data_IF_460663312516
#
_entry.id   IF_460663312516
#
_cell.length_a   1.000
_cell.length_b   1.000
_cell.length_c   1.000
_cell.angle_alpha   90.00
_cell.angle_beta   90.00
_cell.angle_gamma   90.00
#
_symmetry.space_group_name_H-M   'P 1'
#
loop_
_entity.id
_entity.type
_entity.pdbx_description
1 polymer ?
#
# COMPACT_ATOMS: atom_id res chain seq x y z
N UNK A 1 -28.61 -9.87 9.24
CA UNK A 1 -29.40 -9.76 8.43
C UNK A 1 -31.13 -10.75 8.10
N UNK A 2 -31.50 -11.28 8.26
CA UNK A 2 -32.92 -12.05 8.22
C UNK A 2 -33.42 -11.52 9.16
N UNK A 3 -33.24 -10.27 10.06
CA UNK A 3 -34.30 -9.48 11.01
C UNK A 3 -34.39 -8.08 10.36
N UNK A 4 -33.44 -7.84 10.01
CA UNK A 4 -33.61 -6.33 9.99
C UNK A 4 -32.93 -5.81 8.38
N UNK A 5 -32.75 -6.73 7.40
CA UNK A 5 -32.41 -6.64 5.66
C UNK A 5 -33.61 -7.40 5.34
N UNK A 6 -34.82 -6.48 4.32
CA UNK A 6 -35.61 -6.95 3.48
C UNK A 6 -35.16 -7.45 2.37
N UNK A 7 -35.64 -8.83 2.05
CA UNK A 7 -35.15 -9.63 1.42
C UNK A 7 -33.98 -11.05 1.62
N UNK A 8 -33.55 -10.84 2.85
CA UNK A 8 -32.89 -11.82 3.71
C UNK A 8 -33.54 -12.91 4.30
N UNK A 9 -34.82 -12.25 4.39
CA UNK A 9 -35.76 -13.92 5.69
C UNK A 9 -35.53 -15.01 5.45
N UNK A 10 -35.54 -15.32 3.90
CA UNK A 10 -35.27 -16.89 3.88
C UNK A 10 -33.52 -17.03 3.35
N UNK A 11 -32.52 -16.08 3.92
CA UNK A 11 -30.97 -16.46 3.52
C UNK A 11 -30.84 -17.26 4.58
N UNK A 12 -29.73 -18.22 4.39
CA UNK A 12 -28.40 -18.89 5.27
C UNK A 12 -27.36 -18.75 4.66
N UNK A 13 -26.07 -19.06 5.57
CA UNK A 13 -24.38 -19.05 5.23
C UNK A 13 -24.38 -20.63 4.26
N UNK A 14 -24.06 -20.36 3.11
CA UNK A 14 -23.80 -21.23 2.33
C UNK A 14 -22.73 -21.91 2.40
N UNK A 15 -21.43 -21.12 2.67
CA UNK A 15 -20.37 -21.28 3.04
C UNK A 15 -19.18 -19.90 3.81
N UNK A 16 -18.32 -20.81 4.29
CA UNK A 16 -17.66 -19.48 5.18
C UNK A 16 -16.22 -19.61 5.07
N UNK A 17 -15.16 -18.93 4.44
CA UNK A 17 -13.22 -18.96 4.18
C UNK A 17 -13.15 -20.26 4.75
N UNK A 18 -12.29 -21.22 4.46
CA UNK A 18 -11.58 -22.01 5.41
C UNK A 18 -10.17 -21.38 5.97
N UNK A 19 -10.18 -20.00 5.33
CA UNK A 19 -8.99 -19.47 6.01
C UNK A 19 -9.27 -18.03 6.62
N UNK A 20 -8.37 -17.64 7.54
CA UNK A 20 -8.95 -16.37 8.41
C UNK A 20 -8.17 -15.50 6.75
N UNK A 21 -8.56 -14.12 6.70
CA UNK A 21 -8.55 -13.16 6.10
C UNK A 21 -7.39 -12.06 6.65
N UNK A 22 -5.99 -12.47 6.75
CA UNK A 22 -5.27 -11.48 6.65
C UNK A 22 -5.08 -10.43 6.20
N UNK A 23 -4.45 -9.55 6.95
CA UNK A 23 -4.65 -8.06 6.09
C UNK A 23 -3.35 -7.06 6.72
N UNK A 24 -2.92 -7.19 7.74
CA UNK A 24 -1.69 -6.75 8.85
C UNK A 24 -1.12 -7.76 9.05
N UNK A 25 0.33 -8.47 8.71
CA UNK A 25 1.20 -8.96 9.19
C UNK A 25 2.67 -8.65 9.36
N UNK A 26 3.28 -8.91 8.36
CA UNK A 26 4.83 -8.17 8.15
C UNK A 26 4.90 -7.30 6.88
N UNK A 27 6.19 -6.85 7.57
CA UNK A 27 5.96 -5.11 7.21
C UNK A 27 7.55 -5.42 6.15
N UNK A 28 7.91 -4.76 5.22
CA UNK A 28 9.30 -4.72 4.99
C UNK A 28 10.11 -3.70 5.94
N UNK A 29 11.31 -3.90 6.02
CA UNK A 29 12.36 -3.21 6.56
C UNK A 29 13.41 -2.33 5.61
N UNK A 30 12.49 -1.35 4.72
CA UNK A 30 12.95 -0.68 3.59
C UNK A 30 14.04 0.34 3.83
N UNK A 31 14.74 0.69 2.69
CA UNK A 31 15.58 1.77 2.34
C UNK A 31 15.23 2.98 2.76
N UNK A 32 13.51 3.28 3.01
CA UNK A 32 12.46 4.17 3.57
C UNK A 32 11.08 3.66 4.44
N UNK A 33 11.26 3.71 6.03
CA UNK A 33 9.78 3.38 6.11
C UNK A 33 8.90 4.77 6.30
N UNK A 34 7.51 4.50 5.27
CA UNK A 34 6.95 5.42 5.35
C UNK A 34 6.14 5.91 6.81
N UNK A 35 6.03 7.00 7.16
CA UNK A 35 5.41 7.41 8.64
C UNK A 35 3.48 7.78 8.41
N UNK A 36 2.70 7.26 9.31
CA UNK A 36 1.61 8.40 9.40
C UNK A 36 1.59 9.88 8.82
N UNK A 37 2.63 10.20 9.75
CA UNK A 37 3.39 12.21 9.46
C UNK A 37 3.84 12.22 8.24
N UNK A 38 4.21 11.55 7.30
CA UNK A 38 4.80 11.76 6.15
C UNK A 38 2.98 12.13 5.51
N UNK A 39 1.79 11.48 5.36
CA UNK A 39 0.86 11.52 5.13
C UNK A 39 -0.08 12.72 5.85
N UNK A 40 -0.05 12.77 6.55
CA UNK A 40 -1.22 13.94 7.33
C UNK A 40 0.00 15.15 7.26
N UNK A 41 0.62 15.67 6.92
CA UNK A 41 1.87 16.80 6.37
C UNK A 41 1.89 16.41 4.54
N UNK A 42 1.26 15.85 4.31
CA UNK A 42 0.95 16.01 2.73
C UNK A 42 2.29 15.74 1.84
N UNK A 43 3.35 15.31 2.77
CA UNK A 43 4.97 15.29 2.39
C UNK A 43 5.40 14.55 0.97
N UNK A 44 6.10 15.46 -0.17
CA UNK A 44 6.35 15.33 -1.32
C UNK A 44 7.22 14.55 -1.78
N UNK A 45 7.55 13.96 -2.32
CA UNK A 45 8.71 12.72 -2.52
C UNK A 45 9.31 12.65 -3.52
N UNK A 46 10.55 12.90 -4.06
CA UNK A 46 11.31 13.53 -4.91
C UNK A 46 10.66 11.34 -6.02
N UNK A 47 11.20 10.90 -5.50
CA UNK A 47 10.94 9.02 -5.81
C UNK A 47 9.40 8.27 -5.76
N UNK A 48 8.33 9.51 -5.95
CA UNK A 48 6.77 9.25 -5.84
C UNK A 48 6.79 8.34 -7.02
N UNK A 49 6.40 6.77 -6.30
CA UNK A 49 5.78 6.11 -7.51
C UNK A 49 3.98 5.61 -7.73
N UNK A 50 3.10 6.06 -6.55
CA UNK A 50 1.82 6.04 -6.49
C UNK A 50 0.98 6.79 -5.47
N UNK A 51 -0.11 7.43 -6.03
CA UNK A 51 -0.86 8.04 -4.78
C UNK A 51 -1.61 7.19 -3.92
N UNK A 52 -1.96 7.33 -2.93
CA UNK A 52 -3.02 6.76 -1.85
C UNK A 52 -4.08 8.20 -1.61
N UNK A 53 -5.21 7.55 -1.55
CA UNK A 53 -6.13 8.33 -1.08
C UNK A 53 -7.41 7.46 -0.01
N UNK A 54 -6.49 7.04 0.48
CA UNK A 54 -8.01 6.24 1.34
C UNK A 54 -7.39 6.64 3.01
N UNK A 55 -8.96 7.04 3.94
CA UNK A 55 -8.95 7.42 5.13
C UNK A 55 -7.82 6.56 6.35
N UNK A 56 -6.99 7.13 6.61
CA UNK A 56 -6.50 6.09 7.75
C UNK A 56 -7.22 5.45 8.63
N UNK A 57 -7.40 4.32 8.44
CA UNK A 57 -8.55 3.25 9.21
C UNK A 57 -7.38 2.17 9.97
N UNK A 58 -7.23 2.62 11.01
CA UNK A 58 -6.66 1.87 12.28
C UNK A 58 -7.33 1.04 12.95
N UNK A 59 -7.71 -0.13 13.08
CA UNK A 59 -8.38 -0.81 14.27
C UNK A 59 -7.85 -0.75 15.74
N UNK A 60 -8.64 -0.21 16.49
CA UNK A 60 -8.25 -0.16 17.62
C UNK A 60 -7.73 -1.87 18.36
N UNK A 61 -6.59 -1.92 19.38
CA UNK A 61 -7.13 -3.36 20.08
C UNK A 61 -8.48 -3.29 20.80
N UNK A 62 -8.50 -4.72 21.29
CA UNK A 62 -9.75 -5.28 21.68
C UNK A 62 -10.30 -4.59 22.74
N UNK A 63 -9.43 -4.05 23.96
CA UNK A 63 -9.79 -3.61 25.20
C UNK A 63 -9.67 -2.07 25.21
N UNK A 64 -9.70 -1.36 23.91
CA UNK A 64 -9.62 0.44 24.22
C UNK A 64 -11.11 0.70 23.51
N UNK A 65 -12.38 1.07 24.34
CA UNK A 65 -13.72 1.71 23.86
C UNK A 65 -13.50 3.34 22.58
N UNK A 66 -12.41 2.91 21.76
CA UNK A 66 -12.29 3.96 21.24
C UNK A 66 -13.19 4.09 20.05
N UNK A 67 -13.86 4.77 19.68
CA UNK A 67 -13.89 5.20 18.00
C UNK A 67 -13.32 5.53 17.14
N UNK A 68 -12.86 4.76 16.45
CA UNK A 68 -12.48 4.68 15.03
C UNK A 68 -12.01 6.47 14.78
N UNK A 69 -11.48 6.99 14.94
CA UNK A 69 -10.72 8.23 14.50
C UNK A 69 -9.88 8.10 13.18
N UNK A 70 -10.82 8.46 11.91
CA UNK A 70 -10.77 8.08 10.62
C UNK A 70 -10.42 9.26 10.12
N UNK A 71 -8.91 9.95 9.95
CA UNK A 71 -8.49 10.86 8.87
C UNK A 71 -8.64 10.33 7.85
N UNK A 72 -9.19 11.13 7.38
CA UNK A 72 -9.11 11.75 5.81
C UNK A 72 -8.32 12.30 5.29
N UNK A 73 -6.76 11.52 5.02
CA UNK A 73 -5.48 12.55 4.07
C UNK A 73 -6.31 13.38 2.76
N UNK A 74 -5.51 14.27 2.47
CA UNK A 74 -5.40 14.64 1.06
C UNK A 74 -4.73 13.45 0.56
N UNK A 75 -4.70 13.37 -0.97
CA UNK A 75 -4.01 12.11 -2.15
C UNK A 75 -2.48 12.74 -1.62
N UNK A 76 -1.77 11.14 -1.27
CA UNK A 76 -0.36 11.34 -0.60
C UNK A 76 0.31 10.98 -1.65
N UNK A 77 1.67 11.01 -1.84
CA UNK A 77 2.68 10.12 -2.37
C UNK A 77 3.02 8.63 -1.57
N UNK A 78 3.50 8.13 -2.75
CA UNK A 78 4.07 7.06 -1.68
C UNK A 78 5.74 6.65 -2.67
N UNK A 79 6.31 6.75 -1.72
CA UNK A 79 8.16 6.53 -2.32
C UNK A 79 8.72 5.62 -2.84
N UNK A 80 9.16 5.10 -3.79
CA UNK A 80 10.11 4.30 -4.48
C UNK A 80 10.65 3.47 -3.70
N UNK A 81 11.61 3.97 -2.39
CA UNK A 81 12.32 3.47 -1.48
C UNK A 81 11.59 2.66 -0.05
N UNK A 82 10.14 2.93 -0.34
CA UNK A 82 9.52 2.11 0.89
C UNK A 82 9.42 0.65 0.09
N UNK A 83 9.39 0.76 -1.06
CA UNK A 83 8.92 -0.81 -1.69
C UNK A 83 10.71 -1.73 -1.95
N UNK A 84 11.93 -0.99 -1.37
CA UNK A 84 12.98 -1.41 -1.79
C UNK A 84 13.19 -1.71 -0.30
N UNK A 85 13.79 -3.38 0.19
CA UNK A 85 14.70 -3.58 1.46
C UNK A 85 15.49 -2.63 1.58
N UNK A 86 16.13 -2.87 2.91
CA UNK A 86 17.17 -1.97 3.63
C UNK A 86 18.28 -2.75 3.22
N UNK A 87 18.21 -3.64 2.95
CA UNK A 87 19.78 -4.74 2.92
C UNK A 87 19.64 -5.78 1.82
N UNK A 88 19.20 -5.77 1.14
CA UNK A 88 18.63 -6.45 -0.10
C UNK A 88 18.35 -5.76 -1.95
N UNK A 89 19.36 -5.99 -2.28
CA UNK A 89 19.65 -5.08 -3.58
C UNK A 89 18.97 -5.37 -4.87
N UNK A 90 18.43 -6.95 -4.67
CA UNK A 90 17.75 -8.03 -6.16
C UNK A 90 15.93 -8.31 -5.37
N UNK A 91 15.85 -7.47 -4.90
CA UNK A 91 14.25 -7.78 -4.38
C UNK A 91 13.05 -6.47 -4.00
N UNK A 92 12.09 -6.37 -4.91
CA UNK A 92 11.37 -5.53 -4.64
C UNK A 92 9.54 -5.96 -3.73
N UNK A 93 8.85 -5.38 -3.03
CA UNK A 93 8.11 -5.37 -2.22
C UNK A 93 6.74 -4.39 -3.22
N UNK A 94 5.72 -5.03 -3.02
CA UNK A 94 4.10 -4.34 -3.70
C UNK A 94 2.97 -4.69 -2.57
N UNK A 95 1.92 -3.93 -2.25
CA UNK A 95 1.43 -3.83 -1.88
C UNK A 95 1.33 -3.74 -0.20
N UNK A 96 1.10 -4.61 0.51
CA UNK A 96 0.22 -4.50 1.72
C UNK A 96 1.71 -4.64 2.77
N UNK A 97 2.74 -5.15 2.10
CA UNK A 97 3.66 -5.70 2.82
C UNK A 97 4.73 -4.23 2.46
N UNK A 98 4.71 -3.31 1.98
CA UNK A 98 5.53 -2.56 1.80
C UNK A 98 5.84 -1.76 2.91
N UNK A 99 7.28 -0.99 2.91
CA UNK A 99 7.98 -0.63 4.20
C UNK A 99 7.38 0.81 4.68
N UNK A 100 5.97 0.42 5.51
CA UNK A 100 5.43 1.73 6.23
C UNK A 100 5.03 1.56 8.01
N UNK A 101 4.95 2.35 8.39
CA UNK A 101 3.96 2.27 10.44
C UNK A 101 3.38 1.43 10.05
N UNK A 102 2.46 1.34 11.02
CA UNK A 102 1.47 0.71 11.62
C UNK A 102 0.35 1.89 10.92
N UNK A 103 0.54 2.75 11.43
CA UNK A 103 -0.71 4.26 10.93
C UNK A 103 -0.90 4.26 9.96
N UNK A 104 0.46 4.18 8.93
CA UNK A 104 0.36 4.56 7.39
C UNK A 104 0.28 3.34 7.10
N UNK A 105 0.01 2.01 7.48
CA UNK A 105 -0.27 0.83 6.91
C UNK A 105 -2.16 1.46 6.52
N UNK A 106 -3.04 1.25 7.71
CA UNK A 106 -4.35 1.58 7.54
C UNK A 106 -4.82 2.25 6.46
N UNK A 107 -3.77 2.75 5.95
CA UNK A 107 -4.50 3.65 4.55
C UNK A 107 -3.82 2.64 3.39
N UNK A 108 -2.83 2.47 3.09
CA UNK A 108 -1.85 1.81 2.14
C UNK A 108 -2.52 0.32 2.01
N UNK A 109 -3.22 -0.05 2.58
CA UNK A 109 -3.73 -1.71 2.60
C UNK A 109 -4.73 -1.90 2.07
N UNK A 110 -5.15 -0.64 0.93
CA UNK A 110 -6.17 -0.86 0.20
C UNK A 110 -6.07 -1.33 -0.89
N UNK A 111 -7.08 -2.30 -1.62
CA UNK A 111 -6.57 -3.00 -3.17
C UNK A 111 -6.03 -1.48 -4.27
N UNK A 112 -6.84 -0.53 -4.51
CA UNK A 112 -5.80 0.55 -4.96
C UNK A 112 -4.85 0.73 -5.10
N UNK A 113 -4.75 1.12 -3.74
CA UNK A 113 -3.07 1.57 -3.36
C UNK A 113 -1.90 0.37 -3.94
N UNK A 114 -2.68 -1.09 -3.20
CA UNK A 114 -1.52 -2.29 -3.57
C UNK A 114 -1.93 -2.42 -4.64
N UNK A 115 -2.62 -2.03 -5.89
CA UNK A 115 -2.41 -2.06 -6.78
C UNK A 115 -1.26 -1.16 -7.72
N UNK A 116 -1.23 -0.05 -7.57
CA UNK A 116 -0.64 0.94 -8.09
C UNK A 116 0.90 0.70 -7.60
N UNK A 117 1.13 0.21 -6.08
CA UNK A 117 2.61 -0.01 -5.61
C UNK A 117 2.79 -1.46 -6.13
N UNK A 118 1.94 -2.16 -6.30
CA UNK A 118 2.12 -3.72 -7.14
C UNK A 118 2.62 -2.98 -8.58
N UNK A 119 1.98 -2.23 -9.65
CA UNK A 119 2.20 -1.84 -10.75
C UNK A 119 3.45 -1.28 -11.19
N UNK A 120 4.13 0.15 -9.95
CA UNK A 120 4.86 0.54 -9.80
C UNK A 120 6.65 -0.76 -9.81
N UNK A 121 6.43 -1.84 -8.54
CA UNK A 121 7.49 -2.81 -8.63
C UNK A 121 7.04 -3.82 -9.57
N UNK A 122 6.28 -4.17 -10.36
CA UNK A 122 6.28 -4.80 -11.33
C UNK A 122 7.44 -3.94 -12.61
N UNK A 123 7.03 -2.89 -12.87
CA UNK A 123 7.80 -1.96 -14.06
C UNK A 123 9.12 -1.47 -13.00
N UNK A 124 9.73 -1.48 -12.60
CA UNK A 124 10.86 -1.02 -11.63
C UNK A 124 11.45 -2.40 -12.02
N UNK A 125 10.94 -3.77 -11.32
CA UNK A 125 11.57 -5.08 -11.97
C UNK A 125 12.06 -5.47 -13.20
N UNK A 126 10.89 -5.06 -14.07
CA UNK A 126 11.31 -5.63 -15.77
C UNK A 126 12.43 -4.60 -16.13
N UNK A 127 12.37 -3.05 -15.90
CA UNK A 127 13.06 -2.34 -15.97
C UNK A 127 15.14 -2.69 -15.48
N UNK A 128 14.58 -3.45 -14.54
CA UNK A 128 16.01 -3.51 -14.33
C UNK A 128 16.67 -4.87 -14.33
N UNK A 129 15.93 -5.95 -15.16
CA UNK A 129 16.11 -6.84 -15.67
C UNK A 129 16.64 -6.66 -17.45
N UNK A 130 15.80 -5.59 -17.82
CA UNK A 130 16.18 -4.65 -18.95
C UNK A 130 17.90 -4.79 -19.20
N UNK A 131 18.05 -4.18 -18.03
CA UNK A 131 19.18 -2.97 -17.95
C UNK A 131 20.67 -3.83 -17.44
N UNK A 132 19.92 -5.13 -17.10
CA UNK A 132 20.97 -6.10 -16.12
C UNK A 132 21.44 -5.58 -14.98
N UNK A 133 20.81 -4.52 -13.93
CA UNK A 133 20.74 -4.02 -12.96
C UNK A 133 19.77 -4.67 -12.10
N UNK A 134 20.08 -4.22 -10.77
CA UNK A 134 19.71 -4.51 -9.44
C UNK A 134 18.28 -3.07 -9.38
N UNK A 135 16.95 -3.76 -8.91
CA UNK A 135 16.35 -2.77 -8.40
C UNK A 135 16.78 -1.20 -7.56
N UNK A 136 17.44 -1.40 -6.82
CA UNK A 136 18.17 -0.70 -5.94
C UNK A 136 19.04 0.44 -6.96
N UNK A 137 19.74 -0.02 -7.74
CA UNK A 137 20.64 0.59 -8.89
C UNK A 137 19.82 1.32 -9.38
N UNK A 138 18.42 1.01 -9.93
CA UNK A 138 17.56 1.77 -11.08
C UNK A 138 17.22 2.90 -10.47
N UNK A 139 17.72 3.74 -11.55
CA UNK A 139 17.07 5.34 -11.45
C UNK A 139 15.45 5.28 -11.04
N UNK A 140 15.14 6.06 -9.78
CA UNK A 140 13.62 6.22 -9.81
C UNK A 140 13.11 6.84 -10.83
N UNK A 141 13.86 7.79 -11.56
CA UNK A 141 13.10 8.76 -12.78
C UNK A 141 12.82 8.10 -14.14
N UNK A 142 13.70 6.28 -13.86
CA UNK A 142 13.00 5.85 -15.16
C UNK A 142 12.04 4.95 -15.18
N UNK A 143 11.54 4.52 -13.76
CA UNK A 143 10.68 3.95 -13.25
C UNK A 143 9.36 5.14 -13.13
N UNK A 144 9.34 5.76 -12.76
CA UNK A 144 8.39 7.37 -12.56
C UNK A 144 7.75 7.57 -14.18
N UNK A 145 9.38 7.48 -15.14
CA UNK A 145 8.75 7.80 -16.77
C UNK A 145 7.92 6.55 -16.98
N UNK A 146 8.06 5.15 -16.79
CA UNK A 146 7.35 4.46 -17.90
C UNK A 146 6.11 4.24 -17.43
N UNK A 147 5.84 4.70 -15.54
CA UNK A 147 4.64 4.18 -15.14
C UNK A 147 3.86 5.22 -15.64
N UNK A 148 4.00 6.85 -16.08
CA UNK A 148 3.38 7.90 -16.55
C UNK A 148 3.14 7.60 -17.94
N UNK A 149 4.53 6.83 -18.70
CA UNK A 149 4.00 5.93 -19.57
C UNK A 149 2.61 5.56 -20.15
N UNK A 150 2.56 4.16 -19.27
CA UNK A 150 1.43 3.45 -19.08
C UNK A 150 -0.26 4.34 -18.13
N UNK A 151 -0.01 5.92 -18.16
CA UNK A 151 -0.97 6.40 -17.45
C UNK A 151 -1.34 6.22 -16.10
N UNK A 152 -0.22 5.96 -15.12
CA UNK A 152 -0.25 6.17 -13.60
C UNK A 152 -0.16 7.14 -13.06
N UNK A 153 -0.81 7.41 -12.01
CA UNK A 153 -1.13 8.95 -11.56
C UNK A 153 0.17 8.71 -10.29
N UNK A 154 0.84 9.65 -9.98
CA UNK A 154 1.71 9.58 -8.93
C UNK A 154 1.96 10.99 -7.98
N UNK A 155 1.24 12.16 -9.17
CA UNK A 155 1.77 13.24 -8.27
C UNK A 155 0.01 14.22 -8.25
#
# INVERSE_FOLDING_TARGET
YKKHCKGFENSWIMNTSATIGIRETRRLDGAYTMAKDDIVSNRKFEDSIALGVWPIDVHPPKNQNGMHDMYVPLPFQIPYRSLLPAKIDNLLVGGRCISVDREALGTVRVGATCGATGHAAGVAAALAAQAGSTPRNLSYKEVQKEILNQKAIIE
#
